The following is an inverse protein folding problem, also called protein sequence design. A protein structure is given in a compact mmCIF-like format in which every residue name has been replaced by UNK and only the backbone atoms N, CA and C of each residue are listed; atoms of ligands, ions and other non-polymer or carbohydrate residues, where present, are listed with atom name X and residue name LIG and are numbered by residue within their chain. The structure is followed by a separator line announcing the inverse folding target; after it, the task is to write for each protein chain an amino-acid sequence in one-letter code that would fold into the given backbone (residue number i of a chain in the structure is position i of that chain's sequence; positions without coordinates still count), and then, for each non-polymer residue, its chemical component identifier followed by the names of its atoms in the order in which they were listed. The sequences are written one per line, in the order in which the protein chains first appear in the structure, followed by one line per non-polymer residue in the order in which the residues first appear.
data_IF_186914788919
#
_entry.id   IF_186914788919
#
_cell.length_a   1.000
_cell.length_b   1.000
_cell.length_c   1.000
_cell.angle_alpha   90.00
_cell.angle_beta   90.00
_cell.angle_gamma   90.00
#
_symmetry.space_group_name_H-M   'P 1'
#
loop_
_entity.id
_entity.type
_entity.pdbx_description
1 polymer ?
#
# COMPACT_ATOMS: atom_id res chain seq x y z
N UNK A 1 4.10 -12.67 -42.21
CA UNK A 1 4.96 -12.93 -41.20
C UNK A 1 4.77 -11.34 -40.02
N UNK A 2 3.99 -11.71 -38.89
CA UNK A 2 2.73 -10.67 -38.15
C UNK A 2 3.81 -9.55 -37.68
N UNK A 3 2.93 -8.47 -37.59
CA UNK A 3 3.29 -7.39 -36.45
C UNK A 3 2.52 -6.71 -35.60
N UNK A 4 1.05 -7.57 -34.45
CA UNK A 4 0.23 -6.98 -34.11
C UNK A 4 0.27 -7.36 -32.71
N UNK A 5 1.64 -7.16 -31.75
CA UNK A 5 1.98 -7.43 -30.51
C UNK A 5 2.73 -5.97 -29.66
N UNK A 6 2.15 -5.14 -30.13
CA UNK A 6 2.87 -3.78 -29.44
C UNK A 6 1.62 -3.05 -29.09
N UNK A 7 0.16 -3.42 -28.87
CA UNK A 7 -1.30 -2.52 -28.49
C UNK A 7 -1.43 -3.64 -27.08
N UNK A 8 -0.35 -3.92 -26.46
CA UNK A 8 -0.64 -4.29 -24.48
C UNK A 8 -0.98 -2.94 -23.91
N UNK A 9 -2.04 -3.56 -23.63
CA UNK A 9 -2.85 -2.30 -22.54
C UNK A 9 -1.74 -2.01 -21.68
N UNK A 10 -0.73 -0.62 -21.66
CA UNK A 10 -0.24 -0.73 -20.26
C UNK A 10 -1.19 -0.62 -19.02
N UNK A 11 -1.32 -1.48 -18.17
CA UNK A 11 -2.11 -1.59 -16.95
C UNK A 11 -1.56 -0.35 -16.67
N UNK A 12 -1.94 0.36 -16.26
CA UNK A 12 -2.31 1.97 -15.69
C UNK A 12 -2.15 1.50 -14.37
N UNK A 13 -0.70 1.74 -13.84
CA UNK A 13 -0.17 1.58 -12.74
C UNK A 13 -1.25 1.86 -11.45
N UNK A 14 -1.52 1.44 -10.26
CA UNK A 14 -2.73 2.10 -9.52
C UNK A 14 -2.09 3.41 -9.22
N UNK A 15 -2.82 4.42 -9.04
CA UNK A 15 -2.67 5.91 -9.03
C UNK A 15 -1.91 5.68 -8.08
N UNK A 16 -0.74 6.17 -7.38
CA UNK A 16 0.12 6.23 -6.25
C UNK A 16 -0.31 7.02 -5.65
N UNK A 17 -1.21 6.90 -4.17
CA UNK A 17 -1.53 7.70 -3.66
C UNK A 17 -1.00 8.90 -2.66
N UNK A 18 -0.21 9.66 -2.54
CA UNK A 18 0.33 10.67 -1.81
C UNK A 18 -0.24 11.26 -0.39
N UNK A 19 1.10 10.99 0.66
CA UNK A 19 0.24 11.64 1.91
C UNK A 19 0.45 13.39 1.43
N UNK A 20 -1.16 14.02 1.62
CA UNK A 20 -1.08 15.59 1.43
C UNK A 20 -0.59 16.16 0.33
N UNK A 21 -1.76 15.15 -0.79
CA UNK A 21 -1.89 16.29 -2.09
C UNK A 21 -2.81 16.70 -1.77
N UNK A 22 -3.21 17.92 -2.93
CA UNK A 22 -4.64 18.56 -3.12
C UNK A 22 -5.53 17.27 -2.91
N UNK A 23 -6.69 17.31 -2.96
CA UNK A 23 -7.74 17.01 -2.85
C UNK A 23 -8.99 17.60 -3.94
N UNK A 24 -8.57 18.89 -3.99
CA UNK A 24 -9.65 19.83 -4.65
C UNK A 24 -10.04 19.12 -6.14
N UNK A 25 -9.52 18.30 -7.00
CA UNK A 25 -9.47 18.09 -7.80
C UNK A 25 -10.12 17.10 -8.15
N UNK A 26 -10.25 16.07 -7.06
CA UNK A 26 -10.89 14.29 -6.66
C UNK A 26 -12.43 14.65 -6.47
N UNK A 27 -13.35 13.71 -7.35
CA UNK A 27 -14.77 13.41 -6.77
C UNK A 27 -14.91 12.79 -5.61
N UNK A 28 -16.25 12.61 -5.14
CA UNK A 28 -16.13 11.98 -4.23
C UNK A 28 -16.17 10.46 -3.71
N UNK A 29 -16.21 9.30 -4.87
CA UNK A 29 -15.86 7.86 -5.16
C UNK A 29 -14.09 7.90 -5.33
N UNK A 30 -14.00 9.22 -6.26
CA UNK A 30 -12.01 9.22 -6.11
C UNK A 30 -11.54 9.30 -4.56
N UNK A 31 -12.07 9.82 -3.82
CA UNK A 31 -11.87 10.66 -2.32
C UNK A 31 -12.36 9.11 -1.25
N UNK A 32 -13.57 8.10 -1.98
CA UNK A 32 -13.43 7.10 -1.33
C UNK A 32 -12.01 5.81 -1.57
N UNK A 33 -12.63 5.66 -2.73
CA UNK A 33 -10.79 4.91 -3.53
C UNK A 33 -9.49 4.83 -2.27
N UNK A 34 -9.32 6.55 -2.73
CA UNK A 34 -7.59 6.90 -1.51
C UNK A 34 -8.21 6.33 -0.43
N UNK A 35 -9.09 6.42 0.55
CA UNK A 35 -9.35 5.89 2.03
C UNK A 35 -9.28 4.94 2.23
N UNK A 36 -9.92 4.24 1.00
CA UNK A 36 -9.53 2.99 1.01
C UNK A 36 -8.39 1.88 0.97
N UNK A 37 -7.41 2.73 -0.28
CA UNK A 37 -5.54 2.19 -0.31
C UNK A 37 -5.20 2.90 0.96
N UNK A 38 -5.24 4.04 1.35
CA UNK A 38 -4.53 4.52 2.73
C UNK A 38 -4.93 3.32 3.76
N UNK A 39 -5.82 3.57 4.16
CA UNK A 39 -6.13 2.36 5.35
C UNK A 39 -5.98 1.06 4.84
N UNK A 40 -5.55 0.49 3.80
CA UNK A 40 -5.53 -0.82 3.53
C UNK A 40 -3.78 -0.48 3.73
N UNK A 41 -2.77 0.37 3.24
CA UNK A 41 -1.31 0.89 3.44
C UNK A 41 -0.80 0.84 5.37
N UNK A 42 -2.20 1.44 5.63
CA UNK A 42 -1.85 1.63 7.50
C UNK A 42 -1.88 -0.01 8.24
N UNK A 43 -2.89 -0.27 7.83
CA UNK A 43 -3.26 -1.88 7.90
C UNK A 43 -1.82 -2.62 7.64
N UNK A 44 -1.25 -2.86 6.64
CA UNK A 44 -0.02 -3.71 5.92
C UNK A 44 0.91 -3.01 6.70
N UNK A 45 1.52 -1.95 7.26
CA UNK A 45 2.21 -1.32 7.83
C UNK A 45 2.34 -1.21 9.29
N UNK A 46 1.03 -1.45 10.12
CA UNK A 46 0.79 -1.87 11.26
C UNK A 46 1.20 -3.54 11.52
N UNK A 47 0.66 -4.60 10.73
CA UNK A 47 0.62 -5.82 10.61
C UNK A 47 2.55 -5.89 10.47
N UNK A 48 3.35 -5.67 9.90
CA UNK A 48 4.53 -5.42 9.89
C UNK A 48 5.21 -4.94 10.95
N UNK A 49 5.20 -3.66 11.61
CA UNK A 49 5.15 -3.33 13.09
C UNK A 49 4.95 -4.11 14.26
N UNK A 50 3.54 -4.74 14.13
CA UNK A 50 3.26 -6.04 14.83
C UNK A 50 4.18 -7.06 14.85
N UNK A 51 4.65 -7.59 13.91
CA UNK A 51 5.37 -9.00 13.52
C UNK A 51 6.91 -8.96 14.11
N UNK A 52 7.20 -7.28 13.91
CA UNK A 52 8.97 -6.65 14.22
C UNK A 52 8.82 -6.78 15.40
N UNK A 53 7.56 -6.37 16.70
CA UNK A 53 7.30 -6.14 18.16
C UNK A 53 7.43 -7.64 18.67
N UNK A 54 6.79 -8.44 18.13
CA UNK A 54 6.48 -10.00 18.12
C UNK A 54 8.00 -10.76 18.68
N UNK A 55 8.25 -10.36 17.29
CA UNK A 55 10.23 -11.23 16.78
C UNK A 55 11.12 -10.34 18.12
N UNK A 56 10.94 -8.67 18.47
CA UNK A 56 11.62 -8.11 19.43
C UNK A 56 11.41 -8.74 20.96
N UNK A 57 10.15 -9.01 21.27
CA UNK A 57 9.58 -9.70 22.20
C UNK A 57 9.83 -10.94 22.69
N UNK A 58 9.99 -11.96 21.57
CA UNK A 58 10.32 -13.31 21.68
C UNK A 58 11.92 -13.34 21.89
N UNK A 59 12.93 -12.71 21.46
CA UNK A 59 13.80 -12.27 21.06
C UNK A 59 14.23 -12.02 22.36
N UNK A 60 13.94 -10.61 23.32
CA UNK A 60 14.20 -10.35 24.84
C UNK A 60 13.96 -11.38 25.89
N UNK A 61 12.65 -12.29 25.42
CA UNK A 61 12.42 -13.76 26.56
C UNK A 61 13.34 -14.77 26.19
N UNK A 62 14.23 -14.46 25.26
CA UNK A 62 15.25 -15.73 25.03
C UNK A 62 16.72 -15.08 25.51
N UNK A 63 16.80 -13.85 25.89
CA UNK A 63 18.27 -12.91 26.31
C UNK A 63 18.20 -13.15 27.48
N UNK A 64 16.74 -13.42 28.09
CA UNK A 64 16.38 -13.12 30.01
C UNK A 64 16.71 -14.30 30.47
N UNK A 65 17.01 -15.61 30.10
CA UNK A 65 17.16 -16.53 31.09
C UNK A 65 18.81 -17.13 31.39
#
# INVERSE_FOLDING_TARGET
MGHFDDDIPKKQEPNVVTVGEDLSRLSEDELRDRIEALTREVNRTREALEQRSTIRNAADAFFQK
#
